data_IF_430139803827
#
_entry.id   IF_430139803827
#
_cell.length_a   1.000
_cell.length_b   1.000
_cell.length_c   1.000
_cell.angle_alpha   90.00
_cell.angle_beta   90.00
_cell.angle_gamma   90.00
#
_symmetry.space_group_name_H-M   'P 1'
#
loop_
_entity.id
_entity.type
_entity.pdbx_description
1 polymer ?
#
# COMPACT_ATOMS: atom_id res chain seq x y z
N UNK A 1 4.69 -5.79 18.91
CA UNK A 1 5.30 -5.62 17.21
C UNK A 1 3.62 -5.54 16.81
N UNK A 2 3.03 -4.46 15.56
CA UNK A 2 1.96 -4.25 15.10
C UNK A 2 1.67 -5.60 14.75
N UNK A 3 0.26 -5.80 14.17
CA UNK A 3 -0.28 -6.90 13.69
C UNK A 3 0.88 -7.15 11.91
N UNK A 4 0.93 -6.23 11.20
CA UNK A 4 1.74 -5.65 10.24
C UNK A 4 3.14 -5.93 10.40
N UNK A 5 4.08 -5.58 11.08
CA UNK A 5 5.12 -5.97 12.04
C UNK A 5 5.46 -7.87 12.04
N UNK A 6 4.15 -8.54 12.59
CA UNK A 6 4.27 -9.82 12.54
C UNK A 6 4.86 -10.36 11.30
N UNK A 7 3.91 -9.93 10.47
CA UNK A 7 3.32 -10.36 9.11
C UNK A 7 4.73 -9.89 8.21
N UNK A 8 5.33 -9.17 8.43
CA UNK A 8 6.44 -8.47 7.49
C UNK A 8 8.08 -9.02 7.88
N UNK A 9 7.93 -9.51 9.83
CA UNK A 9 9.39 -10.74 9.85
C UNK A 9 8.95 -12.02 8.84
N UNK A 10 7.90 -12.39 9.03
CA UNK A 10 7.56 -13.54 7.79
C UNK A 10 8.01 -13.90 6.96
N UNK A 11 7.15 -12.49 6.05
CA UNK A 11 7.61 -12.49 4.47
C UNK A 11 8.98 -12.68 4.53
N UNK A 12 9.64 -11.68 5.25
CA UNK A 12 11.48 -11.81 5.47
C UNK A 12 12.22 -12.86 5.78
N UNK A 13 11.57 -13.76 6.35
CA UNK A 13 12.13 -15.13 6.59
C UNK A 13 11.89 -16.24 5.30
N UNK A 14 10.54 -15.94 4.58
CA UNK A 14 10.53 -16.31 3.31
C UNK A 14 11.06 -16.38 2.72
N UNK A 15 12.01 -15.10 2.39
CA UNK A 15 12.57 -14.47 1.01
C UNK A 15 13.87 -15.00 1.26
N UNK A 16 14.29 -15.93 2.25
CA UNK A 16 15.65 -16.50 2.63
C UNK A 16 15.86 -17.72 1.81
N UNK A 17 17.11 -17.76 1.78
CA UNK A 17 17.23 -19.55 1.11
C UNK A 17 16.89 -20.36 2.03
N UNK A 18 16.38 -21.36 1.78
CA UNK A 18 15.64 -23.02 2.74
C UNK A 18 16.27 -23.81 2.19
N UNK A 19 16.77 -24.79 3.13
CA UNK A 19 16.67 -26.40 2.82
C UNK A 19 15.30 -27.10 3.27
N UNK A 20 14.90 -28.10 2.89
CA UNK A 20 13.56 -28.93 3.09
C UNK A 20 13.09 -28.81 4.17
N UNK A 21 14.26 -29.29 4.98
CA UNK A 21 13.93 -29.24 6.74
C UNK A 21 13.45 -27.52 7.20
N UNK A 22 14.48 -25.99 6.81
CA UNK A 22 13.99 -25.12 6.98
C UNK A 22 12.22 -24.79 6.80
N UNK A 23 12.01 -25.14 5.59
CA UNK A 23 11.41 -24.70 4.86
C UNK A 23 9.85 -24.78 5.12
N UNK A 24 10.02 -26.63 5.55
CA UNK A 24 9.34 -27.70 6.69
C UNK A 24 8.85 -26.75 8.09
N UNK A 25 9.78 -26.37 8.56
CA UNK A 25 9.31 -25.75 10.03
C UNK A 25 8.64 -24.14 9.60
N UNK A 26 9.12 -23.59 8.68
CA UNK A 26 8.92 -22.43 8.23
C UNK A 26 7.27 -22.36 8.13
N UNK A 27 6.86 -23.33 6.96
CA UNK A 27 5.73 -23.29 6.87
C UNK A 27 4.42 -23.93 8.02
N UNK A 28 5.21 -24.68 8.57
CA UNK A 28 4.20 -24.87 10.27
C UNK A 28 4.46 -23.85 10.87
N UNK A 29 5.03 -23.08 10.97
CA UNK A 29 5.60 -21.74 11.82
C UNK A 29 4.41 -21.31 11.51
N UNK A 30 4.46 -20.66 10.24
CA UNK A 30 3.41 -19.96 9.57
C UNK A 30 2.03 -20.55 9.44
N UNK A 31 1.62 -21.26 9.28
CA UNK A 31 0.22 -22.13 9.53
C UNK A 31 -0.19 -22.04 11.04
N UNK A 32 0.45 -22.04 11.72
CA UNK A 32 -0.05 -22.15 13.09
C UNK A 32 0.02 -20.36 13.32
N UNK A 33 0.67 -19.90 13.01
CA UNK A 33 0.09 -18.03 13.63
C UNK A 33 -0.84 -17.76 12.88
N UNK A 34 -1.36 -17.98 11.61
CA UNK A 34 -2.30 -17.34 10.21
C UNK A 34 -3.28 -18.06 9.56
N UNK A 35 -3.22 -18.76 10.17
CA UNK A 35 -4.53 -20.00 9.88
C UNK A 35 -5.72 -19.79 10.11
N UNK A 36 -5.55 -19.08 11.08
CA UNK A 36 -7.41 -18.90 11.51
C UNK A 36 -7.43 -16.93 11.27
N UNK A 37 -6.91 -16.49 10.39
CA UNK A 37 -6.64 -15.40 10.23
C UNK A 37 -6.92 -14.73 8.45
N UNK A 38 -6.59 -15.89 7.96
CA UNK A 38 -6.25 -15.57 6.60
C UNK A 38 -7.13 -17.14 6.11
N UNK A 39 -8.03 -16.60 5.03
CA UNK A 39 -8.96 -17.85 4.38
C UNK A 39 -8.71 -18.41 3.21
N UNK A 40 -8.59 -19.48 3.31
CA UNK A 40 -7.92 -20.02 2.04
C UNK A 40 -6.13 -20.14 2.36
N UNK A 41 -5.70 -20.08 3.50
CA UNK A 41 -3.83 -20.08 3.94
C UNK A 41 -3.54 -21.46 3.03
N UNK A 42 -4.43 -22.51 3.29
CA UNK A 42 -3.97 -23.94 2.90
C UNK A 42 -4.11 -24.37 1.99
N UNK A 43 -4.77 -23.78 1.20
CA UNK A 43 -5.39 -23.86 -0.50
C UNK A 43 -3.94 -24.36 -1.24
N UNK A 44 -4.36 -24.88 -2.35
CA UNK A 44 -3.03 -25.33 -3.11
C UNK A 44 -1.85 -25.41 -2.43
N UNK A 45 -1.64 -25.32 -0.79
CA UNK A 45 -0.06 -26.02 -0.54
C UNK A 45 0.16 -27.41 -1.20
N UNK A 46 1.21 -27.67 -1.80
CA UNK A 46 1.96 -29.41 -1.95
C UNK A 46 1.73 -29.98 -0.76
N UNK A 47 1.94 -29.71 0.56
CA UNK A 47 2.09 -30.48 1.53
C UNK A 47 0.19 -31.05 2.06
N UNK A 48 -0.80 -29.94 1.24
CA UNK A 48 -2.22 -30.48 1.41
C UNK A 48 -2.67 -31.86 0.22
N UNK A 49 -1.44 -31.73 -0.68
CA UNK A 49 -1.49 -32.45 -2.09
C UNK A 49 -2.27 -33.83 -1.58
N UNK A 50 -3.04 -34.84 -2.15
CA UNK A 50 -3.84 -35.85 -2.18
C UNK A 50 -2.71 -36.70 -2.67
N UNK A 51 -1.76 -36.81 -3.69
CA UNK A 51 -0.82 -36.94 -4.63
C UNK A 51 0.13 -37.72 -3.20
N UNK A 52 0.27 -37.16 -2.07
CA UNK A 52 1.34 -37.64 -1.41
C UNK A 52 0.80 -38.62 -0.01
N UNK A 53 -0.56 -38.58 -0.27
CA UNK A 53 -1.17 -39.67 0.73
C UNK A 53 -0.71 -41.47 0.34
N UNK A 54 -0.13 -41.58 -0.97
CA UNK A 54 0.14 -42.87 -1.56
C UNK A 54 1.86 -42.99 -1.31
N UNK A 55 2.48 -41.79 -0.89
CA UNK A 55 3.83 -42.35 -0.61
C UNK A 55 4.78 -42.39 -1.63
N UNK A 56 4.33 -41.83 -2.93
CA UNK A 56 5.54 -41.74 -4.20
C UNK A 56 5.44 -40.52 -4.41
N UNK A 57 5.20 -39.49 -4.13
CA UNK A 57 5.86 -38.22 -4.04
C UNK A 57 6.64 -37.29 -3.15
N UNK A 58 7.24 -36.39 -3.12
CA UNK A 58 8.02 -36.00 -2.08
C UNK A 58 7.05 -34.90 -2.20
N UNK A 59 6.88 -34.11 -0.50
CA UNK A 59 6.09 -32.65 -0.20
C UNK A 59 7.47 -31.86 -0.96
N UNK A 60 7.07 -30.41 -1.46
CA UNK A 60 7.46 -29.59 -1.74
C UNK A 60 7.40 -28.43 -0.99
N UNK A 61 8.37 -28.47 0.41
CA UNK A 61 8.20 -27.32 1.00
C UNK A 61 8.38 -26.39 0.63
N UNK A 62 9.80 -25.99 -0.29
CA UNK A 62 10.24 -24.57 -0.67
C UNK A 62 8.83 -24.44 -1.68
N UNK A 63 9.22 -24.87 -2.27
CA UNK A 63 7.25 -24.24 -3.34
C UNK A 63 6.08 -24.14 -2.61
N UNK A 64 5.99 -24.59 -0.95
CA UNK A 64 4.98 -23.93 0.18
C UNK A 64 5.67 -22.79 0.40
N UNK A 65 6.73 -22.68 1.19
CA UNK A 65 7.59 -21.33 1.63
C UNK A 65 6.80 -19.86 0.19
N UNK A 66 7.17 -20.37 -1.02
CA UNK A 66 6.86 -19.25 -2.09
C UNK A 66 5.42 -19.21 -2.16
N UNK A 67 4.64 -20.03 -1.76
CA UNK A 67 3.12 -19.91 -2.40
C UNK A 67 2.90 -18.92 -0.53
N UNK A 68 3.57 -19.69 0.38
CA UNK A 68 3.01 -18.75 1.66
C UNK A 68 3.07 -17.18 1.62
N UNK A 69 4.54 -17.26 1.52
CA UNK A 69 4.86 -15.89 0.76
C UNK A 69 4.01 -14.78 0.49
N UNK A 70 3.48 -15.20 -0.96
CA UNK A 70 2.59 -14.29 -1.90
C UNK A 70 1.27 -14.47 -0.69
N UNK A 71 0.59 -15.47 0.03
CA UNK A 71 -0.50 -15.06 0.42
C UNK A 71 -0.22 -14.27 1.82
N UNK A 72 0.66 -13.86 2.48
CA UNK A 72 1.30 -13.35 3.47
C UNK A 72 1.14 -12.06 2.77
N UNK A 73 1.84 -11.29 1.90
CA UNK A 73 2.07 -10.12 1.34
C UNK A 73 0.53 -9.51 0.93
N UNK A 74 -0.39 -10.30 0.29
CA UNK A 74 -1.70 -9.81 -0.12
C UNK A 74 -2.32 -9.92 1.44
N UNK A 75 -2.37 -10.48 2.54
CA UNK A 75 -3.34 -10.25 3.63
C UNK A 75 -2.27 -8.91 4.33
N UNK A 76 -1.31 -8.86 4.12
CA UNK A 76 -0.53 -7.48 4.53
C UNK A 76 -1.20 -6.40 3.77
N UNK A 77 -1.20 -6.41 2.74
CA UNK A 77 -1.88 -5.10 1.64
C UNK A 77 -3.08 -4.91 1.93
N UNK A 78 -3.77 -6.11 2.32
CA UNK A 78 -5.26 -5.82 2.69
C UNK A 78 -5.35 -5.43 4.19
N UNK A 79 -4.56 -5.58 4.73
CA UNK A 79 -4.97 -4.87 5.87
C UNK A 79 -4.08 -3.84 6.17
N UNK A 80 -3.47 -3.39 5.38
CA UNK A 80 -2.69 -1.89 5.20
C UNK A 80 -4.28 -0.96 4.63
N UNK A 81 -4.78 -1.55 3.83
CA UNK A 81 -5.91 -0.84 2.78
C UNK A 81 -7.21 -0.60 3.96
N UNK A 82 -7.23 -1.60 4.98
CA UNK A 82 -8.39 -1.68 6.01
C UNK A 82 -7.97 -0.04 6.88
N UNK A 83 -6.56 -0.61 7.38
CA UNK A 83 -6.15 0.72 8.36
C UNK A 83 -6.53 1.67 7.71
N UNK A 84 -5.79 2.07 6.48
CA UNK A 84 -6.07 3.54 5.16
C UNK A 84 -7.74 3.53 5.17
N UNK A 85 -8.72 3.14 5.23
CA UNK A 85 -9.59 3.05 5.35
C UNK A 85 -10.44 3.83 6.54
N UNK A 86 -9.54 3.33 7.72
CA UNK A 86 -10.06 3.22 9.06
C UNK A 86 -9.66 4.47 9.40
N UNK A 87 -8.46 5.41 9.02
CA UNK A 87 -7.18 6.02 9.61
C UNK A 87 -7.12 7.06 8.33
N UNK A 88 -8.15 8.39 8.49
CA UNK A 88 -7.91 9.39 7.43
C UNK A 88 -6.85 10.28 7.23
N UNK A 89 -5.55 9.36 8.64
CA UNK A 89 -4.47 10.63 8.59
C UNK A 89 -3.52 9.31 7.95
N UNK A 90 -3.96 8.24 7.89
CA UNK A 90 -2.63 7.15 7.10
C UNK A 90 -1.32 7.59 6.53
N UNK A 91 -2.06 7.97 5.74
CA UNK A 91 -0.84 8.77 4.73
C UNK A 91 0.01 9.35 4.95
N UNK A 92 -0.42 10.32 5.77
CA UNK A 92 0.21 11.11 6.60
C UNK A 92 1.18 11.15 7.90
N UNK A 93 0.61 9.81 8.52
CA UNK A 93 1.26 9.17 9.49
C UNK A 93 2.57 8.75 8.93
N UNK A 94 2.54 7.87 7.79
CA UNK A 94 3.23 7.05 7.05
C UNK A 94 4.37 8.33 6.87
N UNK A 95 4.29 9.16 6.10
CA UNK A 95 4.75 9.91 5.26
C UNK A 95 5.68 11.02 6.75
N UNK A 96 5.06 10.85 8.05
CA UNK A 96 5.78 11.86 8.96
C UNK A 96 6.58 10.84 9.28
N UNK A 97 6.55 9.56 9.90
CA UNK A 97 7.44 8.62 10.33
C UNK A 97 8.56 8.21 9.91
N UNK A 98 8.38 7.72 8.17
CA UNK A 98 9.60 8.23 7.26
C UNK A 98 10.71 9.39 7.77
N UNK A 99 9.75 10.21 7.28
CA UNK A 99 10.69 11.64 7.68
C UNK A 99 11.27 12.28 9.33
N UNK A 100 10.61 11.80 10.13
CA UNK A 100 11.15 11.41 11.50
C UNK A 100 12.36 10.38 11.37
N UNK A 101 12.37 9.46 10.91
CA UNK A 101 13.40 8.43 10.51
C UNK A 101 14.49 9.05 9.87
N UNK A 102 14.41 9.53 8.53
CA UNK A 102 15.09 10.37 7.86
C UNK A 102 15.73 11.27 8.73
N UNK A 103 15.17 12.34 9.70
CA UNK A 103 15.79 13.08 10.51
C UNK A 103 16.39 12.49 11.63
N UNK A 104 16.19 11.40 12.34
CA UNK A 104 17.08 10.60 13.02
C UNK A 104 18.30 10.16 12.44
N UNK A 105 18.45 9.48 11.44
CA UNK A 105 19.82 9.30 10.55
C UNK A 105 20.33 10.59 10.38
N UNK A 106 19.88 11.26 10.04
CA UNK A 106 20.86 12.35 9.63
C UNK A 106 21.45 12.82 11.05
N UNK A 107 21.07 13.09 12.11
CA UNK A 107 21.20 13.90 13.28
C UNK A 107 22.07 12.82 14.00
N UNK A 108 22.05 11.02 13.84
CA UNK A 108 23.03 10.32 14.45
C UNK A 108 24.39 10.76 13.06
N UNK A 109 24.62 10.51 12.04
CA UNK A 109 25.57 10.90 11.39
C UNK A 109 26.46 12.07 11.57
N UNK A 110 27.04 12.23 12.40
CA UNK A 110 27.54 13.49 12.75
C UNK A 110 28.76 13.88 11.79
N UNK A 111 29.38 12.98 11.31
CA UNK A 111 30.48 13.37 10.55
C UNK A 111 29.95 13.13 9.00
N UNK A 112 28.68 12.98 8.75
CA UNK A 112 28.18 13.25 7.09
C UNK A 112 28.66 12.01 6.22
N UNK A 113 29.37 10.85 7.08
CA UNK A 113 29.69 9.51 6.69
C UNK A 113 28.86 9.06 6.03
N UNK A 114 27.63 9.04 5.91
CA UNK A 114 26.25 8.06 5.51
C UNK A 114 25.58 8.82 4.59
N UNK A 115 24.83 10.30 5.37
CA UNK A 115 24.06 11.05 4.61
C UNK A 115 25.09 12.64 4.61
N UNK A 116 25.87 12.76 3.26
CA UNK A 116 26.26 13.46 2.98
C UNK A 116 25.93 15.26 3.51
N UNK A 117 26.47 15.74 3.67
CA UNK A 117 25.73 17.64 4.05
C UNK A 117 24.58 17.76 3.08
N UNK A 118 25.05 18.18 1.37
CA UNK A 118 23.71 17.97 0.75
C UNK A 118 22.55 17.12 0.79
N UNK A 119 22.62 16.45 1.57
CA UNK A 119 21.63 15.58 1.64
C UNK A 119 20.65 16.15 2.82
N UNK A 120 21.34 16.53 3.80
CA UNK A 120 20.78 17.08 4.95
C UNK A 120 20.13 18.35 4.72
N UNK A 121 20.50 19.12 3.94
CA UNK A 121 20.06 20.57 3.65
C UNK A 121 18.54 20.39 2.90
N UNK A 122 18.73 19.43 2.02
CA UNK A 122 17.79 18.99 1.24
C UNK A 122 16.06 18.51 1.90
N UNK A 123 16.64 17.27 3.06
CA UNK A 123 15.88 16.92 3.79
C UNK A 123 15.31 17.90 5.37
N UNK A 124 16.20 19.16 5.15
CA UNK A 124 15.84 20.24 5.81
C UNK A 124 15.12 21.30 5.15
N UNK A 125 14.91 21.35 4.09
CA UNK A 125 14.30 22.26 3.12
C UNK A 125 13.00 21.40 2.87
N UNK A 126 12.97 19.97 2.87
CA UNK A 126 11.92 19.46 2.72
C UNK A 126 10.49 19.73 4.12
N UNK A 127 11.32 19.26 5.03
CA UNK A 127 10.50 19.36 6.44
C UNK A 127 10.05 20.16 6.47
N UNK A 128 11.03 21.40 6.84
CA UNK A 128 10.08 22.83 6.94
C UNK A 128 9.16 22.90 5.89
N UNK A 129 9.10 22.92 4.69
CA UNK A 129 7.91 23.05 3.65
C UNK A 129 6.87 21.86 3.63
N UNK A 130 7.13 20.97 4.22
CA UNK A 130 6.29 20.12 4.40
C UNK A 130 5.53 20.41 5.87
N UNK A 131 5.73 20.83 7.18
CA UNK A 131 5.25 20.76 8.52
C UNK A 131 5.45 22.17 8.67
N UNK A 132 5.62 23.47 8.02
CA UNK A 132 5.77 24.79 8.70
C UNK A 132 4.18 25.27 8.91
N UNK A 133 3.08 25.28 8.16
CA UNK A 133 1.77 25.11 8.59
C UNK A 133 1.34 24.11 9.10
N UNK A 134 1.34 22.70 9.66
CA UNK A 134 1.12 21.85 10.25
C UNK A 134 0.98 21.41 11.72
N UNK A 135 2.67 22.36 12.00
CA UNK A 135 3.30 21.95 13.46
C UNK A 135 3.17 23.51 14.00
N UNK A 136 2.77 23.85 15.21
CA UNK A 136 2.99 25.42 15.64
C UNK A 136 4.19 25.59 15.72
N UNK A 137 4.43 26.65 15.20
CA UNK A 137 5.99 27.26 15.50
C UNK A 137 6.95 26.54 15.50
N UNK A 138 6.85 26.01 14.36
CA UNK A 138 8.05 24.63 13.63
C UNK A 138 9.51 25.74 14.03
N UNK A 139 9.23 26.75 13.04
CA UNK A 139 10.48 27.33 12.73
C UNK A 139 11.35 28.13 14.27
N UNK A 140 10.40 28.09 15.12
CA UNK A 140 11.02 29.37 16.18
C UNK A 140 11.79 28.43 16.90
N UNK A 141 13.20 29.19 17.71
CA UNK A 141 14.10 28.79 17.87
C UNK A 141 15.54 27.82 16.91
N UNK A 142 14.83 27.72 15.25
CA UNK A 142 15.88 27.41 14.30
C UNK A 142 16.57 28.82 14.07
N UNK A 143 18.03 28.33 13.26
CA UNK A 143 19.16 29.07 12.46
C UNK A 143 18.42 29.61 11.68
N UNK A 144 18.51 31.03 10.93
CA UNK A 144 18.06 31.57 9.79
C UNK A 144 16.47 31.08 9.82
N UNK A 145 15.39 31.10 10.01
CA UNK A 145 14.11 31.73 10.50
C UNK A 145 14.21 32.75 10.54
N UNK A 146 13.26 33.25 9.60
CA UNK A 146 12.84 34.71 9.96
C UNK A 146 11.49 34.99 9.97
N UNK A 147 10.75 35.05 11.45
CA UNK A 147 9.49 34.33 11.95
C UNK A 147 8.06 35.58 11.02
N UNK A 148 9.11 36.98 10.56
CA UNK A 148 8.13 37.58 9.57
C UNK A 148 7.62 37.54 8.26
N UNK A 149 8.60 36.82 7.53
CA UNK A 149 8.36 36.58 6.20
C UNK A 149 8.06 34.71 6.12
N UNK A 150 7.96 33.94 7.42
CA UNK A 150 7.59 32.97 7.37
C UNK A 150 8.60 31.69 6.77
N UNK A 151 10.05 32.31 6.67
CA UNK A 151 11.07 31.76 5.82
C UNK A 151 12.39 31.13 5.87
N UNK A 152 12.74 30.43 5.68
CA UNK A 152 13.80 29.16 6.28
C UNK A 152 14.96 29.68 4.93
N UNK A 153 16.02 30.18 5.83
CA UNK A 153 16.88 30.07 4.78
C UNK A 153 17.93 29.12 4.75
N UNK A 154 19.11 29.49 3.85
CA UNK A 154 20.22 28.22 3.89
C UNK A 154 21.06 28.25 4.90
N UNK A 155 21.08 26.98 5.73
CA UNK A 155 21.86 26.97 6.83
C UNK A 155 22.90 25.69 6.39
N UNK A 156 24.52 25.68 7.41
CA UNK A 156 25.03 24.56 7.08
C UNK A 156 25.71 24.18 8.49
N UNK A 157 26.71 22.95 8.64
CA UNK A 157 27.80 22.75 9.25
C UNK A 157 26.83 22.34 10.47
N UNK A 158 27.20 23.05 12.03
CA UNK A 158 26.66 23.71 13.46
C UNK A 158 25.28 23.83 13.28
N UNK A 159 24.91 24.81 12.72
CA UNK A 159 23.50 25.57 12.51
C UNK A 159 22.69 24.41 11.70
N UNK A 160 22.96 23.81 10.68
CA UNK A 160 21.97 22.69 9.97
C UNK A 160 22.01 21.66 10.80
N UNK A 161 22.81 21.12 11.72
CA UNK A 161 22.83 20.19 12.84
C UNK A 161 21.82 20.45 13.79
N UNK A 162 22.01 21.39 14.70
CA UNK A 162 21.41 22.13 15.47
C UNK A 162 19.78 22.50 15.27
N UNK A 163 19.34 22.78 13.53
CA UNK A 163 17.98 22.65 12.94
C UNK A 163 17.41 21.79 12.69
N UNK A 164 18.41 20.63 13.06
CA UNK A 164 17.80 18.97 12.08
C UNK A 164 17.64 18.19 13.53
N UNK A 165 18.28 18.58 15.02
CA UNK A 165 17.85 18.37 16.04
C UNK A 165 16.75 18.64 16.51
N UNK A 166 16.36 20.46 16.51
CA UNK A 166 15.35 20.97 17.02
C UNK A 166 14.06 20.45 16.41
N UNK A 167 14.06 20.48 15.06
CA UNK A 167 12.97 19.54 14.34
C UNK A 167 12.68 18.44 14.70
N UNK A 168 13.28 17.31 14.55
CA UNK A 168 13.48 16.01 15.39
C UNK A 168 12.58 15.86 16.64
N UNK A 169 13.68 17.03 17.39
CA UNK A 169 12.26 17.03 18.92
C UNK A 169 11.14 17.40 18.65
N UNK A 170 11.05 18.51 17.78
CA UNK A 170 9.50 18.79 17.72
C UNK A 170 8.30 17.91 17.02
N UNK A 171 9.06 17.05 16.12
CA UNK A 171 8.36 16.38 15.44
C UNK A 171 7.51 15.23 16.39
N UNK A 172 8.77 15.06 17.16
CA UNK A 172 8.65 13.89 18.27
C UNK A 172 7.45 14.37 19.00
N UNK A 173 7.63 15.42 19.68
CA UNK A 173 6.40 16.02 20.29
C UNK A 173 5.22 16.06 19.72
N UNK A 174 5.21 16.78 18.95
CA UNK A 174 4.17 16.88 17.99
C UNK A 174 3.31 15.28 17.61
N UNK A 175 3.76 14.33 17.96
CA UNK A 175 3.14 13.16 17.16
C UNK A 175 2.60 12.29 18.76
N UNK A 176 3.81 12.49 19.79
CA UNK A 176 3.34 12.22 21.48
C UNK A 176 2.10 13.10 21.76
N UNK A 177 1.83 14.26 21.12
CA UNK A 177 0.29 14.49 21.72
C UNK A 177 -0.59 14.52 20.60
N UNK A 178 -0.61 13.40 19.35
CA UNK A 178 -1.53 13.06 18.49
C UNK A 178 -1.66 13.89 17.80
N UNK A 179 -0.61 14.79 17.04
CA UNK A 179 -1.07 15.33 15.85
C UNK A 179 -2.18 16.92 16.22
N UNK A 180 -2.54 17.31 17.28
CA UNK A 180 -3.04 18.39 17.37
C UNK A 180 -3.40 19.52 16.48
N UNK A 181 -4.78 19.57 16.13
CA UNK A 181 -4.91 20.48 14.96
C UNK A 181 -5.04 20.13 13.89
N UNK A 182 -4.00 18.90 13.17
CA UNK A 182 -4.38 17.94 12.37
C UNK A 182 -5.79 17.31 12.04
N UNK A 183 -6.08 16.30 13.03
CA UNK A 183 -7.40 15.95 13.96
C UNK A 183 -8.73 16.61 13.61
N UNK A 184 -8.76 18.01 14.29
CA UNK A 184 -9.87 18.59 13.21
C UNK A 184 -10.03 19.06 12.17
N UNK A 185 -9.24 19.14 11.22
CA UNK A 185 -9.76 19.11 9.82
C UNK A 185 -9.73 17.95 9.09
N UNK A 186 -9.25 16.52 9.33
CA UNK A 186 -9.56 15.19 9.07
C UNK A 186 -11.02 14.85 9.75
N UNK A 187 -11.34 15.94 10.80
CA UNK A 187 -12.99 14.98 11.32
C UNK A 187 -13.93 15.92 10.66
N UNK A 188 -13.68 17.28 10.45
CA UNK A 188 -14.05 17.78 8.89
C UNK A 188 -14.01 17.28 7.54
N UNK A 189 -14.87 17.19 6.69
CA UNK A 189 -14.89 17.00 5.17
C UNK A 189 -13.79 18.10 4.80
N UNK A 190 -12.51 17.42 4.68
CA UNK A 190 -11.43 18.32 4.44
C UNK A 190 -11.54 18.97 2.94
N UNK A 191 -11.82 20.10 2.82
CA UNK A 191 -11.80 20.75 1.58
C UNK A 191 -12.67 20.34 0.23
N UNK A 192 -13.93 21.12 0.23
CA UNK A 192 -14.44 21.23 -1.59
C UNK A 192 -13.58 22.19 -1.97
N UNK A 193 -12.36 21.87 -3.29
CA UNK A 193 -11.90 22.46 -4.20
C UNK A 193 -13.88 23.11 -4.29
N UNK A 194 -12.97 24.69 -4.15
CA UNK A 194 -14.64 24.87 -5.54
C UNK A 194 -13.81 25.86 -6.55
N UNK A 195 -14.27 24.38 -7.61
CA UNK A 195 -13.69 24.91 -8.86
C UNK A 195 -15.46 25.12 -9.32
N UNK A 196 -15.49 26.93 -9.15
CA UNK A 196 -16.40 27.44 -9.86
C UNK A 196 -16.16 27.17 -11.29
N UNK A 197 -17.21 25.94 -12.04
CA UNK A 197 -17.70 25.41 -13.09
C UNK A 197 -18.61 26.04 -12.77
N UNK A 198 -19.53 26.92 -13.68
CA UNK A 198 -20.98 27.08 -13.55
C UNK A 198 -21.84 25.95 -14.54
N UNK A 199 -21.76 24.81 -14.03
CA UNK A 199 -22.41 23.94 -14.31
C UNK A 199 -23.45 23.05 -13.49
N UNK A 200 -24.63 23.13 -13.50
CA UNK A 200 -25.42 22.67 -12.53
C UNK A 200 -25.45 21.39 -12.17
N UNK A 201 -24.97 20.61 -11.91
CA UNK A 201 -24.98 18.86 -11.67
C UNK A 201 -24.51 18.32 -9.92
N UNK A 202 -25.21 18.64 -9.11
CA UNK A 202 -25.07 17.96 -7.84
C UNK A 202 -24.87 16.52 -7.95
N UNK A 203 -24.15 15.78 -8.57
CA UNK A 203 -23.41 14.24 -8.47
C UNK A 203 -22.72 14.18 -7.23
N UNK A 204 -23.32 13.69 -6.23
CA UNK A 204 -22.26 12.91 -5.08
C UNK A 204 -21.70 11.63 -6.02
N UNK A 205 -20.88 11.54 -6.70
CA UNK A 205 -20.60 10.47 -7.11
C UNK A 205 -19.99 9.47 -6.54
N UNK A 206 -21.28 8.41 -6.33
CA UNK A 206 -20.96 7.39 -5.92
C UNK A 206 -20.06 6.49 -7.27
N UNK A 207 -18.72 6.71 -6.74
CA UNK A 207 -18.06 5.88 -7.83
C UNK A 207 -18.66 4.22 -8.10
N UNK A 208 -19.64 4.23 -9.33
CA UNK A 208 -20.32 3.07 -9.28
C UNK A 208 -19.07 2.20 -10.45
N UNK A 209 -18.73 1.54 -9.49
CA UNK A 209 -17.62 0.84 -10.50
C UNK A 209 -18.63 0.02 -11.32
N UNK A 210 -18.02 0.28 -12.28
CA UNK A 210 -18.61 -0.42 -13.55
C UNK A 210 -17.65 -0.68 -14.75
N UNK A 211 -17.29 -1.64 -15.60
CA UNK A 211 -17.02 -2.01 -16.78
C UNK A 211 -16.75 -1.12 -17.84
N UNK A 212 -17.02 0.43 -17.52
CA UNK A 212 -16.74 1.75 -18.75
C UNK A 212 -15.53 1.78 -17.79
N UNK A 213 -15.59 2.61 -16.28
CA UNK A 213 -14.56 2.68 -15.89
C UNK A 213 -13.53 2.31 -15.17
N UNK A 214 -13.68 0.86 -15.50
CA UNK A 214 -12.52 -0.45 -15.55
C UNK A 214 -11.66 -0.29 -17.12
N UNK A 215 -12.46 -0.87 -17.81
CA UNK A 215 -11.80 0.21 -19.47
C UNK A 215 -10.70 1.43 -19.34
N UNK A 216 -11.61 2.41 -19.04
CA UNK A 216 -10.89 3.39 -19.32
C UNK A 216 -9.50 3.48 -18.05
N UNK A 217 -9.39 2.88 -17.07
CA UNK A 217 -8.41 2.87 -15.98
C UNK A 217 -7.73 1.76 -16.93
N UNK A 218 -7.55 0.62 -17.45
CA UNK A 218 -6.79 -0.16 -18.31
C UNK A 218 -6.08 0.61 -19.59
N UNK A 219 -7.12 1.72 -19.97
CA UNK A 219 -6.63 2.31 -21.10
C UNK A 219 -5.44 3.07 -20.60
N UNK A 220 -5.44 3.66 -19.66
CA UNK A 220 -4.24 4.61 -18.95
C UNK A 220 -3.33 4.33 -19.06
N UNK A 221 -3.44 2.55 -18.57
CA UNK A 221 -1.96 1.90 -18.01
C UNK A 221 -1.34 2.43 -19.54
N UNK A 222 0.37 2.40 -18.91
CA UNK A 222 1.60 2.65 -19.64
C UNK A 222 1.38 1.82 -20.66
N UNK A 223 1.92 1.64 -22.06
CA UNK A 223 2.65 0.48 -22.35
C UNK A 223 3.55 -0.56 -21.94
N UNK A 224 4.51 0.14 -21.57
CA UNK A 224 5.31 -1.52 -20.52
C UNK A 224 5.29 -1.92 -19.36
N UNK A 225 3.84 -1.46 -19.12
CA UNK A 225 2.90 -2.50 -18.40
C UNK A 225 1.58 -3.07 -18.93
N UNK A 226 1.08 -2.23 -20.08
CA UNK A 226 0.30 -3.36 -20.56
C UNK A 226 -0.01 -3.02 -22.25
N UNK A 227 0.36 -3.42 -23.06
CA UNK A 227 0.65 -3.34 -24.16
C UNK A 227 -0.53 -2.80 -24.94
N UNK A 228 -0.72 -2.07 -26.41
CA UNK A 228 -2.38 -2.16 -26.66
C UNK A 228 -2.85 -3.24 -27.09
N UNK A 229 -2.40 -3.75 -27.53
CA UNK A 229 -2.81 -5.45 -28.18
C UNK A 229 -3.59 -6.40 -26.59
N UNK A 230 -3.17 -6.05 -25.45
CA UNK A 230 -3.31 -6.98 -24.29
C UNK A 230 -3.93 -6.25 -23.85
N UNK A 231 -4.53 -4.78 -23.82
CA UNK A 231 -5.58 -4.14 -23.60
C UNK A 231 -6.52 -4.29 -23.77
N UNK A 232 -6.45 -4.39 -25.32
CA UNK A 232 -7.84 -5.06 -25.90
C UNK A 232 -7.91 -6.33 -25.94
N UNK A 233 -6.97 -7.55 -25.95
CA UNK A 233 -7.61 -8.63 -25.10
C UNK A 233 -8.20 -8.74 -23.75
N UNK A 234 -7.80 -7.70 -22.78
CA UNK A 234 -8.36 -7.46 -21.15
C UNK A 234 -9.62 -6.98 -21.34
N UNK A 235 -9.92 -6.01 -22.24
CA UNK A 235 -11.23 -5.23 -22.39
C UNK A 235 -12.52 -6.34 -23.33
N UNK A 236 -11.85 -7.26 -24.33
CA UNK A 236 -12.99 -8.41 -24.67
C UNK A 236 -13.21 -9.31 -23.33
N UNK A 237 -12.45 -9.79 -22.96
CA UNK A 237 -12.52 -11.09 -21.56
C UNK A 237 -13.60 -10.01 -20.22
N UNK A 238 -13.37 -8.79 -20.52
CA UNK A 238 -13.85 -8.07 -19.37
C UNK A 238 -15.53 -7.66 -20.03
N UNK A 239 -15.45 -7.39 -21.17
CA UNK A 239 -16.89 -7.31 -21.74
C UNK A 239 -17.95 -8.43 -22.30
N UNK A 240 -16.91 -9.66 -22.08
CA UNK A 240 -17.80 -11.12 -21.71
C UNK A 240 -18.08 -11.73 -20.33
N UNK A 241 -17.79 -10.75 -19.56
CA UNK A 241 -18.52 -10.38 -18.46
C UNK A 241 -19.72 -10.12 -18.26
N UNK A 242 -19.84 -8.69 -18.69
CA UNK A 242 -21.31 -8.03 -18.81
C UNK A 242 -22.48 -9.21 -19.78
N UNK A 243 -21.77 -9.47 -20.79
CA UNK A 243 -22.71 -10.11 -21.59
C UNK A 243 -23.30 -11.63 -20.70
N UNK A 244 -22.22 -12.43 -19.99
CA UNK A 244 -23.01 -13.52 -18.93
C UNK A 244 -23.44 -12.82 -18.27
N UNK A 245 -23.22 -11.67 -17.34
CA UNK A 245 -24.24 -11.39 -16.29
C UNK A 245 -26.22 -11.00 -16.84
N UNK A 246 -26.04 -10.62 -17.61
CA UNK A 246 -27.45 -10.21 -18.40
C UNK A 246 -28.09 -12.04 -18.64
N UNK A 247 -27.26 -12.91 -18.73
CA UNK A 247 -27.96 -13.93 -19.20
C UNK A 247 -28.44 -14.96 -18.15
N UNK A 248 -28.08 -14.41 -16.82
CA UNK A 248 -28.27 -14.95 -15.51
C UNK A 248 -27.95 -16.34 -15.29
N UNK A 249 -26.82 -16.72 -16.22
CA UNK A 249 -26.19 -17.84 -15.98
C UNK A 249 -25.14 -17.99 -14.51
N UNK A 250 -25.28 -18.37 -13.84
CA UNK A 250 -24.05 -18.03 -12.27
C UNK A 250 -22.61 -18.93 -12.92
N UNK A 251 -23.17 -19.94 -13.57
CA UNK A 251 -21.69 -20.83 -13.75
C UNK A 251 -20.74 -20.34 -14.90
N UNK A 252 -21.86 -20.00 -15.44
CA UNK A 252 -20.90 -19.05 -16.97
C UNK A 252 -20.45 -17.94 -17.08
N UNK A 253 -21.21 -16.84 -15.62
CA UNK A 253 -20.52 -15.80 -15.05
C UNK A 253 -19.13 -15.84 -14.56
N UNK A 254 -19.00 -17.06 -13.30
CA UNK A 254 -17.86 -17.90 -12.00
C UNK A 254 -16.99 -17.98 -13.67
N UNK A 255 -17.16 -18.68 -14.70
CA UNK A 255 -16.71 -18.94 -15.92
C UNK A 255 -15.60 -17.53 -16.29
N UNK A 256 -16.59 -16.99 -16.67
CA UNK A 256 -15.54 -15.32 -17.06
C UNK A 256 -14.39 -14.88 -16.48
N UNK A 257 -15.51 -14.82 -15.12
CA UNK A 257 -14.31 -14.00 -13.73
C UNK A 257 -13.01 -14.35 -13.70
N UNK A 258 -13.32 -16.18 -13.68
CA UNK A 258 -12.22 -17.07 -13.60
C UNK A 258 -10.85 -16.77 -14.70
N UNK A 259 -11.17 -16.79 -15.80
CA UNK A 259 -10.75 -16.62 -16.75
C UNK A 259 -10.05 -15.38 -17.23
N UNK A 260 -10.79 -14.21 -16.52
CA UNK A 260 -9.75 -12.59 -16.59
C UNK A 260 -8.92 -12.73 -15.22
N UNK A 261 -9.34 -13.35 -13.98
CA UNK A 261 -8.69 -13.89 -13.44
C UNK A 261 -7.31 -14.39 -13.70
N UNK A 262 -7.36 -15.72 -14.02
CA UNK A 262 -6.57 -16.06 -14.72
C UNK A 262 -5.03 -15.00 -16.04
N UNK A 263 -5.94 -14.56 -16.15
CA UNK A 263 -5.23 -13.36 -17.74
C UNK A 263 -4.48 -12.47 -16.67
N UNK A 264 -5.07 -12.12 -15.71
CA UNK A 264 -4.49 -10.85 -14.97
C UNK A 264 -3.42 -11.37 -14.40
N UNK A 265 -3.19 -12.95 -13.63
CA UNK A 265 -2.18 -13.22 -12.87
C UNK A 265 -1.30 -13.63 -13.79
N UNK A 266 -0.95 -13.51 -14.95
CA UNK A 266 0.11 -13.70 -16.01
C UNK A 266 0.64 -11.94 -16.22
N UNK A 267 0.22 -10.88 -15.85
CA UNK A 267 0.20 -9.59 -15.33
C UNK A 267 0.89 -8.74 -14.63
N UNK A 268 1.06 -7.49 -14.60
CA UNK A 268 2.11 -6.92 -13.50
C UNK A 268 0.85 -6.69 -12.61
N UNK A 269 1.04 -6.14 -11.13
CA UNK A 269 0.18 -5.61 -10.36
C UNK A 269 -0.96 -4.61 -10.78
N UNK A 270 -0.15 -3.78 -11.60
CA UNK A 270 -0.90 -2.53 -11.91
C UNK A 270 -2.38 -2.76 -13.02
N UNK A 271 -2.17 -3.89 -13.57
CA UNK A 271 -3.15 -4.31 -14.26
C UNK A 271 -4.62 -4.83 -13.43
N UNK A 272 -3.99 -5.73 -12.00
CA UNK A 272 -5.06 -6.10 -11.00
C UNK A 272 -5.40 -5.16 -10.59
N UNK A 273 -4.79 -4.02 -10.06
CA UNK A 273 -5.27 -2.65 -9.43
C UNK A 273 -6.56 -2.18 -10.27
N UNK A 274 -5.71 -2.42 -11.50
CA UNK A 274 -7.49 -1.41 -12.34
C UNK A 274 -8.53 -2.48 -12.65
N UNK A 275 -8.43 -3.99 -12.78
CA UNK A 275 -9.34 -4.56 -12.88
C UNK A 275 -9.92 -5.43 -11.78
N UNK A 276 -9.35 -5.43 -10.74
CA UNK A 276 -10.03 -6.58 -9.76
C UNK A 276 -11.17 -5.73 -8.98
N UNK A 277 -11.76 -4.29 -8.97
CA UNK A 277 -12.41 -3.85 -8.04
C UNK A 277 -13.83 -4.16 -8.75
N UNK A 278 -13.79 -3.99 -10.27
CA UNK A 278 -14.95 -4.73 -10.76
C UNK A 278 -15.41 -6.13 -10.85
N UNK A 279 -14.31 -6.49 -10.79
CA UNK A 279 -14.27 -8.46 -10.46
C UNK A 279 -15.09 -8.34 -9.28
N UNK A 280 -14.07 -7.68 -8.22
CA UNK A 280 -15.14 -7.92 -6.70
C UNK A 280 -16.65 -7.21 -6.63
N UNK A 281 -17.20 -6.41 -7.14
CA UNK A 281 -18.68 -5.80 -7.49
C UNK A 281 -19.13 -7.03 -7.78
N UNK A 282 -18.62 -7.79 -9.40
CA UNK A 282 -19.47 -9.15 -10.15
C UNK A 282 -19.26 -10.36 -8.92
N UNK A 283 -18.41 -10.70 -8.05
CA UNK A 283 -18.61 -11.60 -7.16
C UNK A 283 -19.42 -11.33 -6.10
N UNK A 284 -19.82 -9.99 -5.68
CA UNK A 284 -20.90 -9.82 -4.72
C UNK A 284 -22.12 -10.18 -5.59
N UNK A 285 -22.36 -9.65 -6.68
CA UNK A 285 -23.33 -10.21 -7.51
C UNK A 285 -23.73 -11.77 -8.08
N UNK A 286 -22.55 -12.40 -7.70
CA UNK A 286 -22.66 -14.05 -8.20
C UNK A 286 -23.53 -14.40 -6.60
N UNK A 287 -23.00 -13.71 -5.52
CA UNK A 287 -23.28 -14.18 -4.20
C UNK A 287 -24.41 -13.99 -4.26
N UNK A 288 -25.39 -13.07 -4.19
CA UNK A 288 -26.54 -12.81 -4.37
C UNK A 288 -27.79 -13.26 -5.64
N UNK A 289 -27.16 -13.86 -6.63
CA UNK A 289 -27.82 -14.90 -7.60
C UNK A 289 -27.93 -16.53 -7.08
#
# INVERSE_FOLDING_TARGET
MSKIGIIESYIESCAEEHTMASAKKLVNDILGVFSNDIDGLTSNLDMYDYSHMSGTTTVDYIGDVSLLKRKLEFYKASLIETEKKNDPLWEFKQMFEQDLKNLRSAKLDINNSETPEISKQQLYKEITAKYHYIIPNLGSGLYQYYVEQEFYDEVSDDSLRHNLEQIYHKLTSFKTVGFPGVIKEASTPSHQVVISNNNNANASATVTISISNTIELINQLPSDVLSDKEKEELEEKLSAIEVAKTSGNKEKLMGKVGNVLKYIADKSIEVGIAALPYLGEISEFIKSM
#
